data_IF_467998758764
#
_entry.id   IF_467998758764
#
_cell.length_a   1.000
_cell.length_b   1.000
_cell.length_c   1.000
_cell.angle_alpha   90.00
_cell.angle_beta   90.00
_cell.angle_gamma   90.00
#
_symmetry.space_group_name_H-M   'P 1'
#
loop_
_entity.id
_entity.type
_entity.pdbx_description
1 polymer ?
#
# COMPACT_ATOMS: atom_id res chain seq x y z
N UNK A 1 17.66 -50.38 29.84
CA UNK A 1 16.19 -50.22 28.79
C UNK A 1 15.65 -49.29 29.82
N UNK A 2 14.72 -49.49 30.98
CA UNK A 2 14.29 -48.24 31.80
C UNK A 2 15.11 -47.15 31.92
N UNK A 3 16.12 -47.29 32.29
CA UNK A 3 17.30 -46.22 32.71
C UNK A 3 17.25 -44.95 31.50
N UNK A 4 17.65 -45.53 30.50
CA UNK A 4 17.97 -44.49 29.32
C UNK A 4 16.66 -44.05 28.67
N UNK A 5 15.16 -44.52 29.14
CA UNK A 5 13.98 -43.85 28.60
C UNK A 5 13.92 -42.62 29.69
N UNK A 6 14.17 -42.55 30.98
CA UNK A 6 14.26 -41.67 31.64
C UNK A 6 14.71 -40.54 31.28
N UNK A 7 16.29 -40.70 31.15
CA UNK A 7 17.19 -39.77 30.58
C UNK A 7 16.67 -39.40 29.38
N UNK A 8 16.26 -39.90 28.47
CA UNK A 8 15.47 -39.45 26.83
C UNK A 8 14.48 -38.23 27.50
N UNK A 9 13.34 -39.24 28.07
CA UNK A 9 12.55 -37.65 28.88
C UNK A 9 12.53 -36.70 29.57
N UNK A 10 13.74 -36.64 30.27
CA UNK A 10 14.52 -35.42 30.54
C UNK A 10 14.97 -34.55 30.08
N UNK A 11 15.90 -35.59 29.19
CA UNK A 11 16.17 -34.36 28.00
C UNK A 11 15.48 -33.70 27.17
N UNK A 12 14.02 -34.40 26.14
CA UNK A 12 13.17 -34.10 25.65
C UNK A 12 12.61 -32.65 26.43
N UNK A 13 12.09 -32.98 27.92
CA UNK A 13 11.51 -31.96 28.80
C UNK A 13 12.68 -30.40 29.39
N UNK A 14 13.69 -31.10 29.20
CA UNK A 14 15.11 -29.92 29.32
C UNK A 14 14.77 -28.59 27.86
N UNK A 15 14.95 -29.73 26.63
CA UNK A 15 14.38 -29.30 25.62
C UNK A 15 13.32 -28.36 25.32
N UNK A 16 11.98 -28.70 25.57
CA UNK A 16 11.30 -28.50 25.78
C UNK A 16 10.80 -26.55 26.24
N UNK A 17 11.33 -27.09 27.41
CA UNK A 17 11.27 -25.79 28.74
C UNK A 17 11.93 -25.20 28.47
N UNK A 18 13.39 -24.98 28.05
CA UNK A 18 14.28 -24.44 27.28
C UNK A 18 13.91 -23.91 26.31
N UNK A 19 13.77 -23.99 25.00
CA UNK A 19 13.08 -23.86 23.98
C UNK A 19 11.70 -22.96 24.56
N UNK A 20 10.76 -23.03 25.18
CA UNK A 20 9.51 -21.56 25.91
C UNK A 20 10.45 -21.22 26.40
N UNK A 21 11.42 -21.27 27.12
CA UNK A 21 12.43 -19.79 28.00
C UNK A 21 12.99 -18.56 26.41
N UNK A 22 12.98 -19.22 25.59
CA UNK A 22 13.58 -18.43 24.57
C UNK A 22 12.92 -18.15 23.78
N UNK A 23 11.36 -18.54 23.14
CA UNK A 23 10.28 -18.18 22.65
C UNK A 23 9.94 -16.79 23.42
N UNK A 24 9.12 -16.98 24.55
CA UNK A 24 8.47 -16.31 25.04
C UNK A 24 9.57 -14.75 25.41
N UNK A 25 10.52 -14.22 25.76
CA UNK A 25 10.91 -12.89 25.10
C UNK A 25 10.97 -12.43 23.80
N UNK A 26 11.48 -13.38 22.80
CA UNK A 26 10.83 -12.89 21.31
C UNK A 26 9.66 -12.95 20.72
N UNK A 27 8.72 -13.28 21.75
CA UNK A 27 7.29 -13.27 21.83
C UNK A 27 6.78 -12.05 22.16
N UNK A 28 7.05 -11.53 22.93
CA UNK A 28 7.16 -10.25 23.40
C UNK A 28 7.62 -8.86 22.72
N UNK A 29 8.70 -9.17 22.16
CA UNK A 29 9.46 -8.60 21.43
C UNK A 29 8.45 -8.46 19.95
N UNK A 30 8.17 -9.51 19.64
CA UNK A 30 7.33 -9.13 18.29
C UNK A 30 5.91 -8.88 18.81
N UNK A 31 5.10 -8.89 19.73
CA UNK A 31 4.19 -8.29 20.40
C UNK A 31 4.70 -6.68 20.23
N UNK A 32 5.30 -6.06 20.61
CA UNK A 32 6.08 -5.07 20.99
C UNK A 32 6.13 -4.37 19.44
N UNK A 33 6.94 -4.90 18.77
CA UNK A 33 7.11 -4.12 17.44
C UNK A 33 5.75 -3.86 16.42
N UNK A 34 4.43 -5.07 16.64
CA UNK A 34 3.17 -5.33 15.90
C UNK A 34 2.48 -4.00 16.90
N UNK A 35 2.20 -3.85 17.96
CA UNK A 35 1.78 -2.65 18.63
C UNK A 35 2.04 -1.12 18.28
N UNK A 36 3.62 -0.99 18.10
CA UNK A 36 4.16 0.06 17.36
C UNK A 36 3.75 0.13 16.00
N UNK A 37 4.08 -0.13 15.50
CA UNK A 37 3.76 -0.96 13.96
C UNK A 37 2.02 -0.52 13.34
N UNK A 38 1.19 -0.81 14.47
CA UNK A 38 -0.15 -0.79 14.24
C UNK A 38 -0.69 0.87 14.29
N UNK A 39 0.68 1.77 15.57
CA UNK A 39 0.42 3.24 15.47
C UNK A 39 0.95 3.75 14.11
N UNK A 40 2.08 3.54 13.30
CA UNK A 40 2.53 4.01 12.44
C UNK A 40 2.07 4.09 11.44
N UNK A 41 1.32 2.35 11.21
CA UNK A 41 0.50 2.08 9.88
C UNK A 41 -1.05 3.40 9.85
N UNK A 42 -1.61 3.30 11.52
CA UNK A 42 -2.38 4.22 11.29
C UNK A 42 -2.28 5.95 11.21
N UNK A 43 -1.07 6.31 11.42
CA UNK A 43 -0.74 7.94 11.31
C UNK A 43 -0.03 7.81 9.56
N UNK A 44 0.30 6.78 8.79
CA UNK A 44 0.58 6.92 7.36
C UNK A 44 -0.28 6.78 6.66
N UNK A 45 -1.63 6.28 7.57
CA UNK A 45 -3.41 6.42 6.69
C UNK A 45 -3.73 7.43 7.17
N UNK A 46 -3.81 7.94 7.76
CA UNK A 46 -3.88 9.21 8.07
C UNK A 46 -3.67 10.53 7.11
N UNK A 47 -1.99 10.39 7.32
CA UNK A 47 -1.10 11.57 5.52
C UNK A 47 -1.75 10.97 5.04
N UNK A 48 -1.56 9.54 3.92
CA UNK A 48 -2.28 9.50 2.82
C UNK A 48 -3.85 10.03 2.77
N UNK A 49 -4.50 9.80 3.87
CA UNK A 49 -6.27 10.73 3.56
C UNK A 49 -5.97 12.21 3.53
N UNK A 50 -4.88 12.46 4.19
CA UNK A 50 -5.34 14.15 3.44
C UNK A 50 -4.54 14.46 2.51
N UNK A 51 -3.18 13.84 1.81
CA UNK A 51 -2.81 14.26 0.89
C UNK A 51 -3.80 13.36 -0.59
N UNK A 52 -5.01 12.69 -0.49
CA UNK A 52 -5.48 12.21 -1.65
C UNK A 52 -6.91 13.34 -1.31
N UNK A 53 -7.42 13.73 -0.19
CA UNK A 53 -8.21 14.52 -0.63
C UNK A 53 -7.88 16.24 -0.94
N UNK A 54 -6.54 16.72 -0.63
CA UNK A 54 -5.70 17.55 -1.60
C UNK A 54 -5.94 17.71 -3.18
N UNK A 55 -6.08 16.44 -3.81
CA UNK A 55 -6.07 16.61 -5.20
C UNK A 55 -7.49 16.29 -5.87
N UNK A 56 -8.40 16.25 -4.61
CA UNK A 56 -9.72 16.19 -5.39
C UNK A 56 -9.99 15.14 -6.36
N UNK A 57 -9.21 13.63 -5.72
CA UNK A 57 -9.82 12.50 -6.08
C UNK A 57 -11.75 12.15 -6.46
N UNK A 58 -12.15 12.26 -5.90
CA UNK A 58 -13.29 12.42 -5.38
C UNK A 58 -14.03 13.43 -6.37
N UNK A 59 -13.85 14.29 -7.06
CA UNK A 59 -14.55 14.91 -8.41
C UNK A 59 -14.16 14.66 -9.17
N UNK A 60 -12.85 13.34 -9.39
CA UNK A 60 -11.82 12.57 -10.43
C UNK A 60 -13.58 11.05 -11.07
N UNK A 61 -13.98 11.03 -9.88
CA UNK A 61 -14.59 9.85 -9.86
C UNK A 61 -15.74 10.49 -10.66
N UNK A 62 -16.37 11.69 -10.01
CA UNK A 62 -18.10 12.19 -10.39
C UNK A 62 -18.38 12.41 -11.93
N UNK A 63 -16.65 12.85 -12.65
CA UNK A 63 -17.12 13.00 -14.37
C UNK A 63 -16.66 11.92 -15.05
N UNK A 64 -16.41 10.43 -14.22
CA UNK A 64 -16.52 9.33 -15.13
C UNK A 64 -17.47 8.47 -14.50
N UNK A 65 -18.30 7.60 -15.51
CA UNK A 65 -19.46 7.16 -15.11
C UNK A 65 -19.65 6.25 -14.03
N UNK A 66 -18.26 6.05 -13.49
CA UNK A 66 -17.86 4.94 -12.48
C UNK A 66 -18.34 5.12 -10.90
N UNK A 67 -18.55 6.82 -10.98
CA UNK A 67 -18.98 7.19 -9.78
C UNK A 67 -20.62 6.45 -9.23
N UNK A 68 -21.23 7.08 -10.65
CA UNK A 68 -22.47 6.47 -10.19
C UNK A 68 -22.73 5.14 -10.50
N UNK A 69 -21.66 4.26 -10.88
CA UNK A 69 -22.08 2.69 -11.01
C UNK A 69 -21.72 2.40 -9.34
N UNK A 70 -20.43 3.10 -8.74
CA UNK A 70 -20.29 2.76 -7.26
C UNK A 70 -20.91 3.53 -6.43
N UNK A 71 -22.15 4.11 -6.57
CA UNK A 71 -23.03 4.88 -5.89
C UNK A 71 -24.64 4.05 -5.61
N UNK A 72 -24.84 3.07 -6.98
CA UNK A 72 -25.60 1.64 -6.37
C UNK A 72 -24.84 0.89 -5.46
N UNK A 73 -23.83 0.58 -5.24
CA UNK A 73 -23.20 -0.38 -4.41
C UNK A 73 -22.67 0.00 -3.28
N UNK A 74 -23.10 0.95 -2.38
CA UNK A 74 -22.41 1.25 -1.37
C UNK A 74 -21.27 1.34 -1.44
N UNK A 75 -19.95 1.52 -1.90
CA UNK A 75 -18.91 1.71 -1.62
C UNK A 75 -18.00 2.60 -0.81
N UNK A 76 -17.42 2.19 -0.23
CA UNK A 76 -16.84 3.75 0.08
C UNK A 76 -16.13 4.45 -1.09
N UNK A 77 -15.37 5.85 -0.67
CA UNK A 77 -14.83 6.51 -1.51
C UNK A 77 -13.77 5.85 -1.65
N UNK A 78 -13.51 6.17 -2.87
CA UNK A 78 -11.84 5.63 -3.52
C UNK A 78 -10.59 6.23 -2.80
N UNK A 79 -10.60 7.45 -1.96
CA UNK A 79 -9.88 7.90 -1.22
C UNK A 79 -9.78 7.48 0.19
N UNK A 80 -10.85 6.42 0.47
CA UNK A 80 -11.36 5.52 1.61
C UNK A 80 -10.69 4.63 1.69
N UNK A 81 -10.73 3.63 0.48
CA UNK A 81 -10.30 2.57 0.22
C UNK A 81 -8.60 2.36 -0.19
N UNK A 82 -8.22 3.59 -0.75
CA UNK A 82 -6.63 3.64 -1.15
C UNK A 82 -5.97 3.45 0.25
N UNK A 83 -6.35 4.44 1.74
CA UNK A 83 -6.05 4.95 2.62
C UNK A 83 -5.82 3.54 3.81
N UNK A 84 -6.90 2.84 3.75
CA UNK A 84 -7.53 1.80 4.41
C UNK A 84 -6.32 0.47 4.07
N UNK A 85 -6.09 0.91 2.14
CA UNK A 85 -5.24 -0.03 1.67
C UNK A 85 -3.97 -0.16 2.27
N UNK A 86 -3.26 0.83 2.04
CA UNK A 86 -1.51 1.66 3.24
C UNK A 86 -2.02 1.30 4.08
N UNK A 87 -3.02 1.51 5.39
CA UNK A 87 -2.70 0.85 6.47
C UNK A 87 -2.74 -0.42 6.87
N UNK A 88 -3.50 -1.45 5.94
CA UNK A 88 -3.20 -2.65 6.04
C UNK A 88 -1.15 -3.20 5.63
N UNK A 89 -1.49 -2.92 3.66
CA UNK A 89 -0.22 -2.49 3.60
C UNK A 89 1.02 -2.80 5.05
N UNK A 90 1.15 -1.59 5.19
CA UNK A 90 2.34 -1.14 6.49
C UNK A 90 2.16 -2.10 7.50
N UNK A 91 0.65 -2.07 8.58
CA UNK A 91 0.63 -3.24 9.52
C UNK A 91 1.27 -4.59 9.38
N UNK A 92 0.92 -5.03 7.97
CA UNK A 92 1.48 -6.32 7.68
C UNK A 92 3.23 -6.62 7.65
N UNK A 93 3.50 -5.48 7.19
CA UNK A 93 4.82 -5.10 6.97
C UNK A 93 5.69 -5.23 8.27
N UNK A 94 5.13 -4.51 9.80
CA UNK A 94 5.10 -4.92 11.05
C UNK A 94 4.71 -5.95 11.19
N UNK A 95 4.03 -6.92 11.07
CA UNK A 95 3.85 -8.17 11.61
C UNK A 95 4.78 -8.94 11.15
N UNK A 96 5.39 -8.72 9.86
CA UNK A 96 6.49 -9.89 9.25
C UNK A 96 7.82 -9.34 9.77
N UNK A 97 8.33 -8.33 10.01
CA UNK A 97 9.26 -7.75 11.12
C UNK A 97 8.87 -8.60 12.66
N UNK A 98 7.94 -8.40 13.20
CA UNK A 98 7.45 -8.96 14.61
C UNK A 98 8.06 -10.35 14.23
N UNK A 99 7.47 -11.13 12.89
CA UNK A 99 7.55 -12.77 13.07
C UNK A 99 8.75 -12.85 12.47
N UNK A 100 9.89 -12.34 11.96
CA UNK A 100 11.27 -12.04 11.88
C UNK A 100 11.63 -12.66 12.99
N UNK A 101 11.34 -11.99 14.23
CA UNK A 101 12.22 -11.87 15.21
C UNK A 101 12.01 -12.96 16.05
N UNK A 102 10.39 -13.66 15.68
CA UNK A 102 10.49 -15.02 16.25
C UNK A 102 11.50 -16.61 15.75
N UNK A 103 12.36 -16.09 14.49
CA UNK A 103 13.43 -16.69 13.69
C UNK A 103 12.85 -18.33 13.51
N UNK A 104 11.37 -17.92 12.56
CA UNK A 104 10.91 -18.93 12.07
C UNK A 104 11.42 -19.10 10.62
N UNK A 105 12.07 -20.20 10.36
CA UNK A 105 12.81 -21.06 9.57
C UNK A 105 11.62 -20.97 8.43
N UNK A 106 11.94 -20.50 6.82
CA UNK A 106 11.40 -20.31 5.70
C UNK A 106 10.29 -19.15 5.37
N UNK A 107 10.12 -18.32 6.61
CA UNK A 107 9.38 -16.73 6.15
C UNK A 107 10.40 -15.75 5.55
N UNK A 108 11.62 -15.90 5.52
CA UNK A 108 12.75 -15.16 4.92
C UNK A 108 12.72 -14.68 3.40
N UNK A 109 12.15 -15.39 2.96
CA UNK A 109 12.06 -15.03 1.44
C UNK A 109 10.72 -14.18 1.79
N UNK A 110 9.56 -14.90 2.24
CA UNK A 110 8.50 -13.97 2.03
C UNK A 110 8.08 -13.17 2.53
N UNK A 111 9.36 -12.49 3.78
CA UNK A 111 9.38 -11.09 4.23
C UNK A 111 10.70 -10.28 3.35
N UNK A 112 11.56 -11.06 2.32
CA UNK A 112 11.92 -10.53 1.54
C UNK A 112 11.53 -10.32 0.07
N UNK A 113 10.52 -10.44 -0.14
CA UNK A 113 9.85 -10.59 -1.58
C UNK A 113 8.91 -9.30 -1.28
N UNK A 114 8.11 -9.13 -0.29
CA UNK A 114 7.33 -8.37 0.42
C UNK A 114 8.15 -6.97 0.94
N UNK A 115 8.92 -6.93 1.41
CA UNK A 115 9.77 -5.66 1.38
C UNK A 115 10.51 -4.94 0.32
N UNK A 116 10.86 -6.22 -0.88
CA UNK A 116 11.22 -5.75 -2.24
C UNK A 116 10.03 -5.06 -3.14
N UNK A 117 8.76 -5.04 -2.58
CA UNK A 117 7.52 -5.01 -3.24
C UNK A 117 7.45 -3.53 -2.88
N UNK A 118 7.66 -3.35 -1.62
CA UNK A 118 7.44 -1.54 -0.90
C UNK A 118 7.91 -0.77 -1.90
N UNK A 119 9.13 -0.76 -2.05
CA UNK A 119 9.27 0.71 -3.02
C UNK A 119 8.90 0.76 -3.98
N UNK A 120 8.48 -0.26 -4.65
CA UNK A 120 8.16 -0.06 -5.68
C UNK A 120 6.28 0.00 -6.12
N UNK A 121 5.38 -0.15 -5.38
CA UNK A 121 4.48 -0.13 -4.41
C UNK A 121 4.69 2.16 -4.09
N UNK A 122 5.62 2.20 -3.53
CA UNK A 122 5.71 3.59 -3.18
C UNK A 122 6.24 4.77 -4.48
N UNK A 123 6.71 4.10 -5.13
CA UNK A 123 7.09 4.81 -6.75
C UNK A 123 6.25 4.60 -7.57
N UNK A 124 4.96 3.69 -7.58
CA UNK A 124 3.65 4.03 -8.49
C UNK A 124 2.76 4.71 -7.88
N UNK A 125 2.59 4.68 -6.63
CA UNK A 125 1.72 5.66 -5.57
C UNK A 125 2.46 7.08 -6.02
N UNK A 126 3.68 7.21 -5.93
CA UNK A 126 4.06 8.46 -6.32
C UNK A 126 4.52 9.28 -8.34
N UNK A 127 4.36 8.67 -8.70
CA UNK A 127 3.88 8.56 -10.00
C UNK A 127 2.26 9.24 -10.40
N UNK A 128 1.34 8.07 -9.36
CA UNK A 128 -0.13 8.16 -9.40
C UNK A 128 -0.81 9.56 -8.75
N UNK A 129 -0.03 9.68 -7.70
CA UNK A 129 0.21 11.08 -6.85
C UNK A 129 0.59 12.32 -7.61
N UNK A 130 1.40 12.38 -8.42
CA UNK A 130 2.46 13.78 -9.69
C UNK A 130 1.44 13.77 -10.92
N UNK A 131 1.17 12.72 -11.14
CA UNK A 131 0.81 12.53 -12.65
C UNK A 131 -0.63 13.14 -12.81
N UNK A 132 -1.14 12.52 -11.48
CA UNK A 132 -2.68 13.35 -11.78
C UNK A 132 -3.42 14.62 -11.34
N UNK A 133 -1.65 14.78 -10.71
CA UNK A 133 -1.75 16.30 -10.28
C UNK A 133 -1.22 17.26 -11.38
N UNK A 134 -0.22 16.73 -12.32
CA UNK A 134 0.06 17.51 -13.43
C UNK A 134 -1.03 17.09 -14.75
N UNK A 135 -1.78 16.06 -14.80
CA UNK A 135 -2.93 16.05 -15.57
C UNK A 135 -3.96 17.18 -15.59
N UNK A 136 -4.54 17.28 -14.13
CA UNK A 136 -5.23 18.71 -13.54
C UNK A 136 -4.60 19.82 -13.71
N UNK A 137 -3.72 19.85 -13.38
CA UNK A 137 -2.89 21.78 -13.91
C UNK A 137 -2.93 22.15 -15.24
N UNK A 138 -2.38 20.54 -16.24
CA UNK A 138 -2.21 20.92 -17.61
C UNK A 138 -4.05 21.11 -18.20
N UNK A 139 -4.63 20.04 -17.82
CA UNK A 139 -5.95 20.47 -18.57
C UNK A 139 -6.99 21.79 -18.32
N UNK A 140 -6.25 21.87 -16.75
CA UNK A 140 -7.21 23.43 -16.53
C UNK A 140 -6.10 24.74 -17.24
N UNK A 141 -4.83 24.65 -17.87
CA UNK A 141 -4.06 25.60 -18.52
C UNK A 141 -4.83 25.47 -19.77
N UNK A 142 -4.92 24.26 -20.23
CA UNK A 142 -5.44 24.26 -21.71
C UNK A 142 -7.07 24.67 -21.81
N UNK A 143 -7.97 24.70 -20.51
CA UNK A 143 -8.90 25.06 -20.71
C UNK A 143 -9.23 26.41 -20.78
N UNK A 144 -8.13 27.35 -20.14
CA UNK A 144 -7.92 28.67 -20.11
C UNK A 144 -7.39 29.57 -21.04
N UNK A 145 -6.54 28.79 -21.97
CA UNK A 145 -5.94 28.85 -23.22
C UNK A 145 -6.85 28.51 -23.95
N UNK A 146 -7.82 28.03 -24.68
CA UNK A 146 -8.76 27.55 -25.53
C UNK A 146 -9.96 28.39 -25.13
N UNK A 147 -9.83 29.20 -24.12
CA UNK A 147 -11.22 30.12 -23.96
C UNK A 147 -10.45 31.31 -24.32
N UNK A 148 -9.73 31.92 -23.85
CA UNK A 148 -8.21 33.24 -24.39
C UNK A 148 -8.26 32.97 -26.01
N UNK A 149 -7.86 32.10 -26.69
CA UNK A 149 -7.65 31.27 -28.05
C UNK A 149 -8.81 31.70 -28.44
N UNK A 150 -10.05 31.75 -28.32
CA UNK A 150 -11.65 31.79 -28.67
C UNK A 150 -12.10 30.41 -29.45
N UNK A 151 -11.46 29.35 -28.67
CA UNK A 151 -11.67 28.23 -29.63
C UNK A 151 -12.96 27.73 -29.62
N UNK A 152 -13.71 26.76 -30.67
CA UNK A 152 -14.83 26.17 -30.75
C UNK A 152 -14.91 25.75 -29.87
N UNK A 153 -14.34 24.58 -29.09
CA UNK A 153 -14.63 23.72 -28.04
C UNK A 153 -13.85 23.65 -27.26
N UNK A 154 -13.45 24.40 -26.28
CA UNK A 154 -12.07 24.36 -25.32
C UNK A 154 -12.20 23.58 -24.18
N UNK A 155 -13.34 22.85 -24.14
CA UNK A 155 -13.80 21.97 -23.02
C UNK A 155 -13.45 20.60 -23.45
N UNK A 156 -13.86 20.52 -24.87
CA UNK A 156 -13.43 18.91 -25.08
C UNK A 156 -11.55 19.04 -25.27
N UNK A 157 -10.96 20.16 -26.07
CA UNK A 157 -9.84 19.84 -25.65
C UNK A 157 -9.03 19.52 -24.17
N UNK A 158 -9.57 20.32 -23.26
CA UNK A 158 -9.42 20.23 -21.66
C UNK A 158 -9.29 18.96 -21.37
N UNK A 159 -10.47 17.90 -21.91
CA UNK A 159 -11.11 16.61 -21.42
C UNK A 159 -9.87 15.50 -22.19
N UNK A 160 -9.69 15.71 -23.60
CA UNK A 160 -8.88 14.98 -24.09
C UNK A 160 -7.82 14.91 -23.21
N UNK A 161 -7.29 16.35 -23.38
CA UNK A 161 -5.64 16.48 -23.05
C UNK A 161 -5.63 15.41 -21.46
N UNK A 162 -6.55 15.84 -20.31
CA UNK A 162 -6.95 15.41 -19.48
C UNK A 162 -7.22 13.34 -19.02
N UNK A 163 -7.58 12.88 -20.14
CA UNK A 163 -7.77 11.38 -20.42
C UNK A 163 -6.62 10.73 -20.55
N UNK A 164 -6.02 11.60 -21.85
CA UNK A 164 -4.71 11.36 -22.42
C UNK A 164 -3.83 11.35 -21.19
N UNK A 165 -3.83 12.03 -20.37
CA UNK A 165 -2.65 12.19 -19.14
C UNK A 165 -2.94 11.63 -18.24
N UNK A 166 -4.20 11.05 -18.00
CA UNK A 166 -4.90 9.61 -16.99
C UNK A 166 -4.20 8.39 -17.48
N UNK A 167 -4.26 8.50 -18.59
CA UNK A 167 -3.85 6.90 -19.43
C UNK A 167 -2.62 6.86 -19.34
N UNK A 168 -1.61 8.31 -19.41
CA UNK A 168 -0.36 8.12 -19.75
C UNK A 168 0.33 7.59 -17.98
N UNK A 169 -0.16 8.15 -17.12
CA UNK A 169 0.02 7.87 -15.93
C UNK A 169 -0.09 6.54 -15.14
N UNK A 170 -1.31 6.15 -15.46
CA UNK A 170 -1.81 5.17 -15.47
C UNK A 170 -0.84 4.04 -16.03
N UNK A 171 -0.42 3.80 -17.35
CA UNK A 171 0.41 3.18 -18.18
C UNK A 171 1.64 2.69 -17.31
N UNK A 172 2.36 4.42 -17.12
CA UNK A 172 3.76 4.43 -16.10
C UNK A 172 3.91 3.36 -14.93
N UNK A 173 2.42 3.78 -13.93
CA UNK A 173 2.46 3.35 -12.88
C UNK A 173 2.36 2.25 -12.72
N UNK A 174 1.95 1.40 -13.92
CA UNK A 174 1.76 -0.29 -13.63
C UNK A 174 2.91 -0.80 -14.42
N UNK A 175 3.80 -0.26 -15.50
CA UNK A 175 5.08 -0.31 -15.98
C UNK A 175 6.46 -0.89 -15.27
N UNK A 176 6.04 0.25 -13.91
CA UNK A 176 7.09 -0.24 -12.83
C UNK A 176 6.90 -1.33 -12.00
N UNK A 177 5.60 -1.96 -12.52
CA UNK A 177 5.54 -3.31 -11.97
C UNK A 177 5.85 -4.37 -12.77
N UNK A 178 6.18 -3.92 -13.98
CA UNK A 178 6.83 -5.41 -14.84
C UNK A 178 7.99 -5.57 -15.05
N UNK A 179 8.86 -4.44 -15.09
CA UNK A 179 10.18 -4.55 -15.47
C UNK A 179 11.14 -5.47 -14.43
N UNK A 180 10.75 -6.44 -13.45
CA UNK A 180 11.16 -7.51 -12.92
C UNK A 180 10.95 -8.64 -13.11
N UNK A 181 10.36 -9.07 -14.16
CA UNK A 181 9.72 -10.63 -14.87
C UNK A 181 10.75 -10.33 -15.76
N UNK A 182 11.87 -9.52 -16.89
CA UNK A 182 12.70 -9.52 -17.84
C UNK A 182 14.24 -9.45 -17.23
#
# INVERSE_FOLDING_TARGET
MWQNFINELNRTMHEIVGGLGRFLPRFFEMLTLVVIGWLIAWVLRAVVRSVLRITRFDKLSEHTGAASLLRGAELPAPTEMLSRFVFWVAWLGFILVGVNVLGIVGFEQHISNFFGFLPRLFAALFILFFGLLAASFFSRAALLGGVNADLPSPRLVSLALRTMMILFVLSMAFEEKQQVNS
#
